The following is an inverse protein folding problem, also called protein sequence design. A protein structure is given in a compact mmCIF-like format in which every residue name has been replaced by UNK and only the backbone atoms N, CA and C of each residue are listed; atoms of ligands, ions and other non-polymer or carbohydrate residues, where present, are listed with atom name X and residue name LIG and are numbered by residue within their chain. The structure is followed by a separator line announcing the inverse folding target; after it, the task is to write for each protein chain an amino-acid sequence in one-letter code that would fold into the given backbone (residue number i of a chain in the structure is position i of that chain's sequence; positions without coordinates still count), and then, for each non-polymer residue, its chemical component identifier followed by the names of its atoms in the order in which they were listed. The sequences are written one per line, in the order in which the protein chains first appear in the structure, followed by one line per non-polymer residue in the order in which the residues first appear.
data_IF_358564652028
#
_entry.id   IF_358564652028
#
_cell.length_a   1.000
_cell.length_b   1.000
_cell.length_c   1.000
_cell.angle_alpha   90.00
_cell.angle_beta   90.00
_cell.angle_gamma   90.00
#
_symmetry.space_group_name_H-M   'P 1'
#
loop_
_entity.id
_entity.type
_entity.pdbx_description
1 polymer ?
#
# COMPACT_ATOMS: atom_id res chain seq x y z
N UNK A 1 3.60 76.78 -25.63
CA UNK A 1 2.07 76.15 -24.98
C UNK A 1 2.13 74.99 -24.39
N UNK A 2 1.93 74.38 -23.18
CA UNK A 2 2.38 74.85 -21.82
C UNK A 2 2.50 73.52 -21.08
N UNK A 3 3.54 73.70 -19.98
CA UNK A 3 3.85 73.64 -19.04
C UNK A 3 3.45 71.94 -18.43
N UNK A 4 4.64 71.28 -17.77
CA UNK A 4 5.41 70.12 -17.02
C UNK A 4 4.14 70.00 -15.82
N UNK A 5 3.50 69.03 -15.10
CA UNK A 5 3.46 68.47 -14.31
C UNK A 5 4.27 67.80 -13.68
N UNK A 6 5.15 67.27 -13.10
CA UNK A 6 5.80 65.98 -12.18
C UNK A 6 4.87 65.92 -11.09
N UNK A 7 4.39 65.14 -9.92
CA UNK A 7 4.71 63.82 -8.65
C UNK A 7 4.84 62.69 -8.61
N UNK A 8 6.01 62.45 -7.78
CA UNK A 8 5.98 61.12 -6.66
C UNK A 8 5.66 61.20 -5.57
N UNK A 9 5.16 60.08 -5.31
CA UNK A 9 4.92 60.05 -3.25
C UNK A 9 4.97 57.69 -3.40
N UNK A 10 5.55 57.24 -2.88
CA UNK A 10 6.40 56.93 -1.53
C UNK A 10 5.68 56.24 -0.81
N UNK A 11 5.78 54.92 -1.01
CA UNK A 11 6.34 53.93 0.27
C UNK A 11 5.52 54.07 1.57
N UNK A 12 4.39 53.39 1.80
CA UNK A 12 3.98 52.87 3.21
C UNK A 12 3.98 51.40 3.32
N UNK A 13 5.36 50.83 4.45
CA UNK A 13 5.53 49.86 5.13
C UNK A 13 4.78 49.37 5.89
N UNK A 14 3.84 48.45 6.09
CA UNK A 14 3.13 48.34 7.06
C UNK A 14 3.94 47.27 7.71
N UNK A 15 4.01 46.95 9.19
CA UNK A 15 4.36 46.58 9.82
C UNK A 15 4.13 44.89 10.55
N UNK A 16 4.74 44.28 11.01
CA UNK A 16 4.26 42.83 10.96
C UNK A 16 3.26 42.77 12.61
N UNK A 17 2.95 41.59 13.07
CA UNK A 17 3.07 41.25 13.80
C UNK A 17 2.06 39.94 14.12
N UNK A 18 2.46 39.04 14.60
CA UNK A 18 2.42 37.99 14.69
C UNK A 18 1.48 37.73 16.07
N UNK A 19 0.17 36.91 16.01
CA UNK A 19 -0.37 36.45 17.41
C UNK A 19 0.65 35.51 18.19
N UNK A 20 0.34 34.71 19.20
CA UNK A 20 1.30 34.20 19.89
C UNK A 20 0.81 32.75 20.25
N UNK A 21 1.91 31.68 20.28
CA UNK A 21 2.14 30.66 20.84
C UNK A 21 0.88 30.12 22.05
N UNK A 22 -0.13 29.15 22.47
CA UNK A 22 -0.39 28.83 23.41
C UNK A 22 -0.30 27.02 23.36
N UNK A 23 0.73 27.08 24.47
CA UNK A 23 0.89 25.63 24.75
C UNK A 23 -0.05 25.40 25.93
N UNK A 24 -0.96 24.07 26.13
CA UNK A 24 -1.02 23.51 27.29
C UNK A 24 -1.60 21.86 26.78
N UNK A 25 -0.94 20.76 27.66
CA UNK A 25 -0.95 19.54 27.60
C UNK A 25 -1.94 19.35 28.63
N UNK A 26 -2.77 18.72 27.99
CA UNK A 26 -4.01 17.86 28.36
C UNK A 26 -3.71 16.32 28.70
N UNK A 27 -3.54 15.64 29.69
CA UNK A 27 -3.39 14.26 30.10
C UNK A 27 -4.81 13.91 30.12
N UNK A 28 -5.42 12.83 29.60
CA UNK A 28 -6.58 11.86 29.79
C UNK A 28 -6.37 10.47 29.06
N UNK A 29 -5.73 9.82 29.92
CA UNK A 29 -6.90 8.74 30.29
C UNK A 29 -6.74 7.33 29.66
N UNK A 30 -6.11 6.38 29.76
CA UNK A 30 -5.86 5.08 29.43
C UNK A 30 -7.08 4.44 30.02
N UNK A 31 -8.13 4.28 28.95
CA UNK A 31 -9.32 3.38 29.30
C UNK A 31 -8.97 1.82 29.06
N UNK A 32 -7.97 0.77 29.94
CA UNK A 32 -7.65 -0.44 29.70
C UNK A 32 -9.00 -1.27 30.06
N UNK A 33 -9.87 -1.78 29.20
CA UNK A 33 -10.84 -2.49 29.02
C UNK A 33 -10.63 -4.20 29.69
N UNK A 34 -10.40 -4.41 30.83
CA UNK A 34 -9.91 -6.02 31.27
C UNK A 34 -11.53 -6.59 31.39
N UNK A 35 -11.65 -7.38 30.16
CA UNK A 35 -13.19 -7.83 30.70
C UNK A 35 -13.07 -9.23 31.05
N UNK A 36 -12.99 -9.92 32.47
CA UNK A 36 -12.86 -10.84 32.92
C UNK A 36 -14.53 -11.54 32.37
N UNK A 37 -14.41 -12.85 31.63
CA UNK A 37 -15.53 -13.41 31.11
C UNK A 37 -16.07 -14.34 32.60
N UNK A 38 -16.61 -14.39 33.47
CA UNK A 38 -17.09 -15.43 34.41
C UNK A 38 -17.81 -16.45 33.81
N UNK A 39 -17.68 -17.33 32.99
CA UNK A 39 -18.99 -18.35 32.72
C UNK A 39 -19.73 -19.09 33.83
N UNK A 40 -20.62 -18.02 34.52
CA UNK A 40 -21.20 -19.04 35.55
C UNK A 40 -21.72 -20.32 35.01
N UNK A 41 -21.62 -21.87 35.20
CA UNK A 41 -22.72 -22.78 34.66
C UNK A 41 -23.55 -21.91 36.07
N UNK A 42 -25.29 -22.08 35.44
CA UNK A 42 -26.87 -22.16 36.35
C UNK A 42 -26.87 -23.48 36.06
N UNK A 43 -26.84 -24.30 37.11
CA UNK A 43 -27.35 -25.81 37.14
C UNK A 43 -28.71 -25.48 37.37
N UNK A 44 -29.27 -25.52 36.34
CA UNK A 44 -30.95 -25.52 36.71
C UNK A 44 -31.20 -26.55 37.19
N UNK A 45 -32.14 -26.31 38.39
CA UNK A 45 -32.89 -27.53 39.33
C UNK A 45 -34.86 -27.43 38.88
N UNK A 46 -34.55 -28.04 37.24
CA UNK A 46 -35.67 -28.54 36.93
C UNK A 46 -36.26 -29.48 37.97
N UNK A 47 -38.15 -29.29 38.00
CA UNK A 47 -39.05 -30.23 38.96
C UNK A 47 -38.94 -31.33 38.63
N UNK A 48 -38.76 -32.05 40.11
CA UNK A 48 -39.35 -33.59 39.78
C UNK A 48 -40.25 -33.66 38.72
N UNK A 49 -39.83 -34.35 37.34
CA UNK A 49 -40.89 -35.33 37.47
C UNK A 49 -41.10 -36.82 37.74
N UNK A 50 -42.19 -37.26 38.80
CA UNK A 50 -42.16 -38.28 39.12
C UNK A 50 -43.17 -39.06 38.17
N UNK A 51 -42.54 -40.26 37.24
CA UNK A 51 -42.47 -41.20 36.48
C UNK A 51 -43.61 -42.24 37.97
N UNK A 52 -44.24 -42.84 37.77
CA UNK A 52 -44.85 -43.62 38.82
C UNK A 52 -44.47 -45.06 38.33
N UNK A 53 -43.85 -45.26 39.08
CA UNK A 53 -43.20 -47.03 39.42
C UNK A 53 -43.88 -47.95 38.77
N UNK A 54 -44.17 -48.67 37.58
CA UNK A 54 -44.78 -49.31 37.24
C UNK A 54 -43.54 -51.07 37.22
N UNK A 55 -44.22 -51.55 37.23
CA UNK A 55 -42.49 -52.81 37.51
C UNK A 55 -42.63 -53.42 36.03
N UNK A 56 -41.64 -52.68 35.42
CA UNK A 56 -41.17 -53.23 34.52
C UNK A 56 -40.37 -54.35 34.85
N UNK A 57 -40.36 -55.71 34.87
CA UNK A 57 -39.61 -56.53 34.78
C UNK A 57 -38.70 -56.72 33.27
N UNK A 58 -37.94 -55.84 33.71
CA UNK A 58 -36.67 -56.26 32.54
C UNK A 58 -35.72 -57.22 32.96
N UNK A 59 -36.26 -58.14 32.10
CA UNK A 59 -35.58 -59.26 32.36
C UNK A 59 -34.21 -58.94 31.47
N UNK A 60 -33.15 -59.30 32.52
CA UNK A 60 -31.47 -58.74 31.52
C UNK A 60 -31.36 -59.78 30.49
N UNK A 61 -31.32 -59.04 29.18
CA UNK A 61 -31.03 -59.84 28.08
C UNK A 61 -29.68 -61.25 28.26
N UNK A 62 -28.58 -60.70 29.05
CA UNK A 62 -27.28 -61.52 30.01
C UNK A 62 -27.85 -63.03 30.08
N UNK A 63 -29.38 -62.93 31.22
CA UNK A 63 -29.44 -63.44 31.87
C UNK A 63 -30.24 -64.83 31.02
N UNK A 64 -31.16 -64.37 29.84
CA UNK A 64 -31.60 -64.74 29.13
C UNK A 64 -30.66 -65.60 28.30
N UNK A 65 -30.10 -65.17 27.82
CA UNK A 65 -28.75 -65.81 26.91
C UNK A 65 -27.59 -67.08 27.81
N UNK A 66 -28.15 -67.40 28.94
CA UNK A 66 -27.08 -68.07 29.72
C UNK A 66 -25.72 -67.25 29.62
N UNK A 67 -25.82 -66.04 30.16
CA UNK A 67 -24.26 -65.16 30.27
C UNK A 67 -24.14 -65.32 32.07
N UNK A 68 -23.61 -65.59 33.15
CA UNK A 68 -23.25 -65.94 34.06
C UNK A 68 -22.29 -64.64 34.29
N UNK A 69 -22.36 -63.54 35.07
CA UNK A 69 -21.32 -62.20 35.27
C UNK A 69 -20.24 -63.36 35.73
N UNK A 70 -19.39 -63.09 34.89
CA UNK A 70 -17.94 -63.01 35.54
C UNK A 70 -17.51 -62.11 36.63
N UNK A 71 -17.28 -62.32 37.94
CA UNK A 71 -16.52 -61.47 38.79
C UNK A 71 -15.52 -61.37 38.88
N UNK A 72 -14.69 -61.67 37.60
CA UNK A 72 -13.09 -61.81 37.81
C UNK A 72 -12.92 -59.81 37.60
N UNK A 73 -12.26 -59.32 38.59
CA UNK A 73 -11.91 -57.91 38.14
C UNK A 73 -11.00 -58.09 37.02
N UNK A 74 -11.92 -56.90 35.74
CA UNK A 74 -11.50 -56.58 34.74
C UNK A 74 -10.30 -55.95 34.79
N UNK A 75 -9.25 -55.89 34.34
CA UNK A 75 -7.97 -55.39 34.57
C UNK A 75 -8.24 -54.03 33.29
N UNK A 76 -9.31 -53.07 33.51
CA UNK A 76 -9.82 -51.62 32.46
C UNK A 76 -8.34 -50.95 32.86
N UNK A 77 -7.49 -51.04 33.34
CA UNK A 77 -6.17 -50.67 33.28
C UNK A 77 -5.44 -50.72 32.34
N UNK A 78 -4.67 -52.08 32.08
CA UNK A 78 -4.20 -53.07 31.05
C UNK A 78 -4.65 -52.73 29.80
N UNK A 79 -5.94 -53.07 29.51
CA UNK A 79 -6.75 -52.99 28.50
C UNK A 79 -7.01 -51.77 27.68
N UNK A 80 -6.67 -50.64 28.53
CA UNK A 80 -6.64 -49.46 28.21
C UNK A 80 -5.33 -48.90 27.58
N UNK A 81 -4.20 -49.40 28.08
CA UNK A 81 -2.96 -49.12 27.61
C UNK A 81 -2.70 -48.86 26.44
N UNK A 82 -2.99 -49.42 25.39
CA UNK A 82 -2.67 -49.72 24.11
C UNK A 82 -3.29 -48.35 23.12
N UNK A 83 -4.74 -48.00 23.88
CA UNK A 83 -5.09 -46.68 23.47
C UNK A 83 -4.81 -45.29 24.31
N UNK A 84 -4.34 -45.63 25.34
CA UNK A 84 -3.66 -44.57 26.07
C UNK A 84 -1.65 -44.31 25.61
N UNK A 85 -1.17 -45.06 25.09
CA UNK A 85 0.52 -45.15 23.72
C UNK A 85 -0.45 -44.26 22.97
N UNK A 86 -1.34 -44.56 22.08
CA UNK A 86 -1.56 -44.43 20.39
C UNK A 86 -2.13 -42.72 20.71
N UNK A 87 -2.87 -42.48 22.19
CA UNK A 87 -3.25 -40.89 21.95
C UNK A 87 -1.73 -40.09 22.53
N UNK A 88 -0.74 -40.22 23.42
CA UNK A 88 0.54 -40.00 23.52
C UNK A 88 0.86 -40.22 22.25
N UNK A 89 1.02 -40.96 21.62
CA UNK A 89 1.64 -40.95 19.94
C UNK A 89 1.58 -39.95 19.34
N UNK A 90 -0.03 -39.39 18.95
CA UNK A 90 -0.65 -38.84 18.34
C UNK A 90 -0.23 -37.34 18.82
N UNK A 91 -0.49 -36.90 20.43
CA UNK A 91 -0.26 -35.81 20.64
C UNK A 91 1.20 -35.65 20.51
N UNK A 92 2.07 -36.36 20.16
CA UNK A 92 3.82 -36.04 20.17
C UNK A 92 3.94 -35.58 18.83
N UNK A 93 3.07 -36.23 18.09
CA UNK A 93 3.37 -35.91 16.69
C UNK A 93 2.89 -34.60 16.35
N UNK A 94 1.78 -34.19 16.81
CA UNK A 94 0.89 -32.94 16.66
C UNK A 94 1.86 -31.97 17.53
N UNK A 95 2.67 -32.24 18.39
CA UNK A 95 3.42 -31.20 18.69
C UNK A 95 4.45 -30.64 18.10
N UNK A 96 5.06 -31.85 17.50
CA UNK A 96 6.42 -31.86 16.47
C UNK A 96 6.18 -31.72 15.13
N UNK A 97 4.69 -31.59 14.60
CA UNK A 97 4.40 -30.80 13.29
C UNK A 97 4.46 -28.89 13.75
N UNK A 98 4.15 -28.88 14.77
CA UNK A 98 3.71 -27.41 15.48
C UNK A 98 5.04 -26.67 15.35
N UNK A 99 5.99 -27.77 16.15
CA UNK A 99 7.10 -27.21 16.78
C UNK A 99 8.16 -26.95 14.94
N UNK A 100 7.98 -27.76 14.10
CA UNK A 100 8.52 -27.63 12.50
C UNK A 100 7.81 -26.35 11.81
N UNK A 101 6.27 -26.35 11.93
CA UNK A 101 5.95 -25.25 11.14
C UNK A 101 6.42 -23.65 11.92
N UNK A 102 6.41 -24.07 13.18
CA UNK A 102 6.94 -22.35 13.98
C UNK A 102 8.45 -22.34 13.23
N UNK A 103 9.34 -23.53 13.09
CA UNK A 103 10.84 -23.57 12.86
C UNK A 103 10.94 -23.12 11.13
N UNK A 104 9.92 -23.33 10.50
CA UNK A 104 9.75 -22.78 8.96
C UNK A 104 9.60 -21.03 9.10
N UNK A 105 8.50 -20.75 9.72
CA UNK A 105 7.99 -19.84 10.06
C UNK A 105 9.17 -18.86 10.72
N UNK A 106 10.34 -19.21 11.16
CA UNK A 106 11.29 -18.18 11.90
C UNK A 106 12.19 -18.26 10.76
N UNK A 107 12.49 -19.49 9.84
CA UNK A 107 13.54 -19.88 8.84
C UNK A 107 12.77 -18.61 7.30
N UNK A 108 11.54 -18.29 7.13
CA UNK A 108 11.10 -17.88 6.26
C UNK A 108 11.20 -16.19 6.75
N UNK A 109 10.79 -15.72 7.93
CA UNK A 109 11.02 -14.18 8.09
C UNK A 109 12.59 -13.68 7.99
N UNK A 110 13.38 -14.88 8.63
CA UNK A 110 14.93 -14.11 8.24
C UNK A 110 15.53 -14.21 6.60
N UNK A 111 14.39 -14.85 6.28
CA UNK A 111 14.64 -14.62 4.43
C UNK A 111 14.36 -13.47 4.53
N UNK A 112 13.04 -12.75 4.56
CA UNK A 112 12.63 -11.51 4.29
C UNK A 112 13.44 -10.23 5.05
N UNK A 113 14.09 -10.93 6.51
CA UNK A 113 14.72 -9.70 7.03
C UNK A 113 15.90 -9.50 5.96
N UNK A 114 16.71 -10.12 5.99
CA UNK A 114 18.11 -10.27 4.85
C UNK A 114 17.95 -9.67 3.30
N UNK A 115 16.39 -10.03 2.52
CA UNK A 115 16.09 -9.46 1.57
C UNK A 115 15.89 -8.18 2.11
N UNK A 116 15.13 -7.20 2.74
CA UNK A 116 15.26 -6.04 3.50
C UNK A 116 16.06 -5.56 3.89
N UNK A 117 17.16 -5.77 4.51
CA UNK A 117 18.54 -5.35 5.05
C UNK A 117 18.91 -5.55 3.73
N UNK A 118 19.42 -6.35 2.85
CA UNK A 118 19.82 -6.00 1.40
C UNK A 118 19.37 -4.92 0.42
N UNK A 119 18.33 -4.85 0.59
CA UNK A 119 17.08 -4.04 -0.11
C UNK A 119 17.82 -2.13 0.30
N UNK A 120 17.77 -2.19 1.59
CA UNK A 120 17.88 -1.15 2.27
C UNK A 120 19.82 -0.66 2.20
N UNK A 121 20.57 -1.59 1.94
CA UNK A 121 21.62 -1.60 1.62
C UNK A 121 21.90 -1.09 -0.01
N UNK A 122 21.52 -1.42 -0.98
CA UNK A 122 21.36 -1.66 -2.52
C UNK A 122 20.55 0.31 -2.41
N UNK A 123 19.70 0.75 -1.34
CA UNK A 123 19.18 1.83 -2.20
C UNK A 123 20.24 3.20 -1.65
N UNK A 124 20.84 3.06 -0.14
CA UNK A 124 21.85 3.66 0.49
C UNK A 124 22.84 3.49 -0.68
N UNK A 125 23.62 2.54 -0.89
CA UNK A 125 24.58 2.56 -2.13
C UNK A 125 24.39 3.39 -3.81
N UNK A 126 22.81 3.32 -3.53
CA UNK A 126 22.39 4.15 -4.78
C UNK A 126 22.10 5.68 -4.76
N UNK A 127 21.77 5.88 -3.54
CA UNK A 127 21.78 7.27 -3.17
C UNK A 127 23.11 7.84 -2.76
N UNK A 128 23.71 7.40 -2.24
CA UNK A 128 25.12 7.49 -1.94
C UNK A 128 26.08 7.98 -3.01
N UNK A 129 25.82 6.83 -4.70
CA UNK A 129 26.26 7.22 -5.80
C UNK A 129 25.86 8.04 -6.75
N UNK A 130 24.36 8.72 -6.76
CA UNK A 130 23.54 9.46 -7.03
C UNK A 130 23.87 11.12 -6.44
N UNK A 131 24.30 11.07 -5.43
CA UNK A 131 25.16 12.25 -5.06
C UNK A 131 26.19 12.11 -5.07
N UNK A 132 27.46 11.36 -5.02
CA UNK A 132 28.68 11.49 -5.76
C UNK A 132 28.68 11.68 -7.56
N UNK A 133 27.30 11.20 -8.00
CA UNK A 133 27.34 11.90 -9.63
C UNK A 133 26.54 13.45 -9.53
N UNK A 134 26.22 13.61 -8.81
CA UNK A 134 25.65 15.20 -8.80
C UNK A 134 26.68 16.04 -8.01
N UNK A 135 27.49 15.72 -7.48
CA UNK A 135 28.97 16.77 -7.00
C UNK A 135 29.80 16.45 -7.96
N UNK A 136 30.08 15.64 -8.99
CA UNK A 136 30.74 15.37 -10.21
C UNK A 136 30.72 16.86 -11.48
N UNK A 137 29.11 16.58 -11.74
CA UNK A 137 28.45 17.37 -12.60
C UNK A 137 28.63 18.79 -11.97
N UNK A 138 28.17 19.11 -10.66
CA UNK A 138 28.46 20.52 -10.25
C UNK A 138 29.65 21.08 -10.03
N UNK A 139 30.78 19.88 -9.95
CA UNK A 139 32.23 21.18 -10.31
C UNK A 139 32.41 21.03 -12.18
N UNK A 140 31.90 20.01 -13.02
CA UNK A 140 32.16 20.22 -14.40
C UNK A 140 31.27 21.65 -14.70
N UNK A 141 30.40 21.54 -14.38
CA UNK A 141 29.46 23.24 -14.30
C UNK A 141 30.40 24.18 -14.61
N UNK A 142 30.88 24.31 -13.19
CA UNK A 142 31.95 25.45 -11.94
C UNK A 142 32.75 25.39 -12.98
N UNK A 143 33.96 24.18 -13.64
CA UNK A 143 34.69 24.61 -14.53
C UNK A 143 34.08 25.44 -15.75
N UNK A 144 33.49 24.69 -16.56
CA UNK A 144 32.98 25.87 -17.57
C UNK A 144 32.58 26.81 -17.09
N UNK A 145 31.44 27.35 -16.33
CA UNK A 145 31.59 28.70 -16.29
C UNK A 145 32.74 29.67 -15.82
N UNK A 146 33.75 28.78 -15.27
CA UNK A 146 35.29 29.89 -15.23
C UNK A 146 35.79 29.66 -16.07
N UNK A 147 35.33 29.20 -17.39
CA UNK A 147 36.74 29.06 -18.62
C UNK A 147 35.93 29.61 -19.64
N UNK A 148 34.65 29.86 -19.63
CA UNK A 148 33.82 31.16 -20.27
C UNK A 148 34.36 32.55 -20.74
N UNK A 149 35.17 33.02 -21.79
CA UNK A 149 35.00 34.44 -21.97
C UNK A 149 33.88 35.28 -21.76
N UNK A 150 34.13 36.25 -21.45
CA UNK A 150 33.43 37.96 -21.23
C UNK A 150 33.66 38.74 -22.84
N UNK A 151 32.70 38.48 -23.38
CA UNK A 151 32.24 39.09 -24.72
C UNK A 151 30.98 40.00 -24.74
N UNK A 152 31.54 41.17 -25.19
CA UNK A 152 30.93 42.18 -25.02
C UNK A 152 29.19 42.12 -25.89
N UNK A 153 28.08 42.86 -25.19
CA UNK A 153 26.91 43.15 -26.21
C UNK A 153 27.06 44.04 -27.29
N UNK A 154 26.15 43.26 -28.55
CA UNK A 154 25.50 44.20 -29.67
C UNK A 154 24.54 43.82 -29.37
N UNK A 155 23.67 45.29 -29.98
CA UNK A 155 22.26 45.15 -30.37
C UNK A 155 21.78 45.29 -31.64
N UNK A 156 20.68 44.38 -31.77
CA UNK A 156 20.29 44.10 -33.33
C UNK A 156 19.27 43.76 -33.40
N UNK A 157 18.21 44.96 -33.75
CA UNK A 157 16.80 44.67 -34.37
C UNK A 157 16.03 44.16 -35.08
N UNK A 158 14.93 43.87 -34.95
CA UNK A 158 13.53 43.62 -35.85
C UNK A 158 12.93 42.95 -35.58
N UNK A 159 11.42 43.28 -35.25
CA UNK A 159 10.11 42.44 -35.75
C UNK A 159 9.47 43.17 -37.40
N UNK A 160 8.67 43.29 -37.64
CA UNK A 160 7.13 42.68 -37.11
C UNK A 160 6.40 41.78 -37.80
N UNK A 161 5.27 40.87 -37.07
CA UNK A 161 3.73 40.60 -36.95
C UNK A 161 3.35 40.06 -38.53
N UNK A 162 2.36 39.24 -38.32
CA UNK A 162 1.07 38.47 -38.98
C UNK A 162 1.18 36.78 -38.74
N UNK A 163 0.01 36.63 -38.62
CA UNK A 163 -1.62 36.98 -38.73
C UNK A 163 -2.30 35.37 -38.38
N UNK A 164 -3.57 35.80 -37.54
CA UNK A 164 -4.49 34.05 -36.97
C UNK A 164 -4.73 33.71 -37.98
N UNK A 165 -5.95 32.31 -37.72
CA UNK A 165 -6.67 32.07 -36.66
C UNK A 165 -7.19 30.91 -35.72
N UNK A 166 -7.64 30.82 -35.05
CA UNK A 166 -8.57 29.58 -34.15
C UNK A 166 -10.08 29.02 -35.17
N UNK A 167 -9.87 27.83 -34.92
CA UNK A 167 -11.14 26.80 -35.27
C UNK A 167 -11.10 25.57 -35.27
N UNK A 168 -11.32 24.55 -35.29
CA UNK A 168 -12.52 24.17 -34.57
C UNK A 168 -12.56 22.73 -33.60
N UNK A 169 -13.46 22.37 -33.43
CA UNK A 169 -13.62 20.84 -33.18
C UNK A 169 -13.93 20.16 -33.60
N UNK A 170 -13.45 18.70 -33.81
CA UNK A 170 -14.02 17.40 -34.64
C UNK A 170 -14.01 16.22 -33.57
N UNK A 171 -14.90 15.72 -33.25
CA UNK A 171 -15.38 14.69 -32.64
C UNK A 171 -14.86 13.26 -34.00
N UNK A 172 -14.24 12.36 -33.30
CA UNK A 172 -13.86 10.86 -34.21
C UNK A 172 -13.66 9.88 -32.70
N UNK A 173 -14.42 9.57 -32.26
CA UNK A 173 -14.18 8.17 -31.83
C UNK A 173 -13.91 7.31 -32.90
N UNK A 174 -12.75 6.05 -32.44
CA UNK A 174 -12.58 4.78 -32.95
C UNK A 174 -13.61 4.06 -32.12
N UNK A 175 -14.28 3.71 -32.82
CA UNK A 175 -15.26 1.92 -32.11
C UNK A 175 -13.97 1.08 -32.53
N UNK A 176 -13.53 -0.12 -31.46
CA UNK A 176 -12.91 -0.92 -31.32
C UNK A 176 -11.45 -1.54 -32.06
N UNK A 177 -10.54 -0.77 -31.09
CA UNK A 177 -9.23 -1.44 -31.68
C UNK A 177 -9.23 -2.99 -31.24
N UNK A 178 -8.69 -3.44 -31.90
CA UNK A 178 -8.31 -5.05 -31.61
C UNK A 178 -7.63 -5.29 -30.62
N UNK A 179 -7.68 -6.61 -29.75
CA UNK A 179 -6.79 -6.66 -28.76
C UNK A 179 -5.30 -6.97 -29.07
N UNK A 180 -4.26 -5.91 -29.26
CA UNK A 180 -2.98 -6.36 -29.46
C UNK A 180 -2.70 -7.17 -28.16
N UNK A 181 -1.57 -7.91 -28.08
CA UNK A 181 -1.11 -8.77 -27.33
C UNK A 181 -0.58 -7.60 -26.23
N UNK A 182 -1.24 -7.26 -25.30
CA UNK A 182 -1.28 -6.38 -24.57
C UNK A 182 0.40 -6.72 -23.60
N UNK A 183 1.06 -5.94 -23.15
CA UNK A 183 2.48 -6.30 -22.35
C UNK A 183 1.69 -6.56 -20.43
N UNK A 184 1.87 -7.95 -20.31
CA UNK A 184 1.73 -7.95 -18.63
C UNK A 184 2.37 -7.00 -18.01
N UNK A 185 1.93 -6.06 -17.00
CA UNK A 185 2.59 -5.66 -16.17
C UNK A 185 3.29 -6.37 -14.82
N UNK A 186 4.70 -5.66 -14.90
CA UNK A 186 5.49 -6.91 -13.99
C UNK A 186 4.85 -5.85 -12.73
N UNK A 187 4.38 -6.35 -11.66
CA UNK A 187 3.83 -6.06 -10.43
C UNK A 187 4.10 -6.08 -9.00
N UNK A 188 5.13 -5.92 -7.90
CA UNK A 188 5.56 -6.69 -6.78
C UNK A 188 4.64 -6.65 -5.69
N UNK A 189 4.52 -7.65 -5.28
CA UNK A 189 3.15 -7.78 -4.39
C UNK A 189 3.52 -8.52 -3.09
N UNK A 190 3.14 -8.16 -1.72
CA UNK A 190 3.78 -8.44 -0.86
C UNK A 190 2.50 -9.14 0.22
N UNK A 191 1.24 -8.68 -0.11
CA UNK A 191 -0.08 -8.71 0.31
C UNK A 191 -1.27 -9.38 -0.13
N UNK A 192 -0.82 -10.18 -1.09
CA UNK A 192 -1.80 -10.82 -1.98
C UNK A 192 -2.00 -10.39 -3.45
N UNK A 193 -2.67 -10.66 -4.59
CA UNK A 193 -3.01 -9.43 -5.80
C UNK A 193 -3.26 -8.39 -5.72
N UNK A 194 -3.39 -7.58 -6.32
CA UNK A 194 -4.21 -6.08 -6.83
C UNK A 194 -5.62 -7.02 -7.17
N UNK A 195 -6.56 -5.80 -7.12
CA UNK A 195 -7.74 -6.17 -7.76
C UNK A 195 -7.92 -5.93 -9.59
N UNK A 196 -8.63 -7.26 -9.71
CA UNK A 196 -8.67 -7.30 -11.50
C UNK A 196 -8.86 -6.20 -12.38
N UNK A 197 -9.40 -5.21 -12.18
CA UNK A 197 -9.29 -3.28 -12.28
C UNK A 197 -7.85 -2.82 -12.36
N UNK A 198 -7.21 -2.78 -11.44
CA UNK A 198 -5.85 -2.19 -11.15
C UNK A 198 -5.30 -3.22 -12.38
N UNK A 199 -4.68 -4.38 -12.18
CA UNK A 199 -4.22 -5.17 -13.47
C UNK A 199 -4.25 -4.85 -14.66
N UNK A 200 -5.87 -5.13 -14.65
CA UNK A 200 -6.22 -4.60 -16.35
C UNK A 200 -5.32 -3.04 -16.42
N UNK A 201 -5.83 -1.75 -15.77
CA UNK A 201 -4.62 -0.99 -15.62
C UNK A 201 -3.56 -0.53 -16.06
N UNK A 202 -2.76 -1.34 -15.39
CA UNK A 202 -1.82 -1.34 -15.07
C UNK A 202 -1.13 -1.98 -16.62
N UNK A 203 -1.85 -3.42 -17.16
CA UNK A 203 -1.46 -3.36 -18.22
C UNK A 203 -1.75 -2.68 -19.67
N UNK A 204 -2.84 -1.60 -19.57
CA UNK A 204 -3.23 -0.77 -20.35
C UNK A 204 -1.62 0.16 -20.74
N UNK A 205 -1.50 0.65 -19.41
CA UNK A 205 -0.52 1.83 -18.98
C UNK A 205 0.91 0.90 -19.74
N UNK A 206 1.38 0.38 -19.54
CA UNK A 206 2.65 -0.23 -19.73
C UNK A 206 2.49 -0.76 -21.04
N UNK A 207 1.34 -0.75 -22.27
CA UNK A 207 1.04 -1.00 -23.12
C UNK A 207 0.87 0.07 -24.32
N UNK A 208 0.99 0.86 -23.64
CA UNK A 208 0.42 2.08 -24.18
C UNK A 208 1.33 3.83 -24.10
N UNK A 209 2.15 3.28 -22.68
CA UNK A 209 3.20 4.02 -22.71
C UNK A 209 4.30 4.39 -22.93
N UNK A 210 5.14 5.15 -23.98
CA UNK A 210 6.43 4.11 -24.12
C UNK A 210 7.38 4.15 -22.86
N UNK A 211 8.27 2.81 -22.71
CA UNK A 211 9.47 3.69 -22.10
C UNK A 211 8.48 2.97 -20.31
N UNK A 212 7.26 2.57 -20.20
CA UNK A 212 6.71 2.11 -19.02
C UNK A 212 6.69 0.48 -19.15
N UNK A 213 6.66 -0.43 -20.12
CA UNK A 213 7.05 -1.95 -20.10
C UNK A 213 8.50 -2.25 -19.13
N UNK A 214 9.06 -1.11 -19.03
CA UNK A 214 10.66 -1.52 -18.43
C UNK A 214 10.87 -1.23 -17.11
N UNK A 215 9.47 -0.72 -16.67
CA UNK A 215 9.62 -0.11 -15.34
C UNK A 215 9.19 -1.75 -14.47
N UNK A 216 8.97 -1.66 -12.95
CA UNK A 216 8.46 -2.67 -11.75
C UNK A 216 7.75 -1.42 -11.14
N UNK A 217 6.38 -1.88 -11.18
CA UNK A 217 5.36 -1.72 -10.24
C UNK A 217 5.28 -1.94 -8.38
N UNK A 218 5.06 -0.89 -8.33
CA UNK A 218 4.67 -1.43 -6.77
C UNK A 218 3.21 -1.08 -6.40
N UNK A 219 3.13 -2.88 -6.08
CA UNK A 219 1.30 -3.31 -5.52
C UNK A 219 1.25 -3.17 -4.40
N UNK A 220 0.07 -4.89 -4.01
CA UNK A 220 0.12 -4.46 -2.35
C UNK A 220 1.15 -4.87 -1.67
N UNK A 221 0.81 -4.49 -0.16
CA UNK A 221 1.95 -4.81 1.04
C UNK A 221 1.18 -4.20 2.09
N UNK A 222 1.22 -5.16 3.46
CA UNK A 222 0.80 -4.78 4.80
C UNK A 222 1.36 -3.20 4.99
N UNK A 223 0.31 -2.90 5.11
CA UNK A 223 0.20 -0.71 5.69
C UNK A 223 -1.55 -0.55 6.34
N UNK A 224 -1.28 0.13 7.48
CA UNK A 224 -2.57 0.64 7.94
C UNK A 224 -2.61 1.93 8.08
N UNK A 225 -1.60 2.73 6.96
CA UNK A 225 -1.88 4.27 6.84
C UNK A 225 -2.75 4.92 5.64
N UNK A 226 -2.89 3.85 4.74
CA UNK A 226 -3.82 3.29 3.35
C UNK A 226 -4.81 2.68 3.14
N UNK A 227 -5.94 2.31 4.36
CA UNK A 227 -6.31 0.70 4.41
C UNK A 227 -7.16 0.51 2.88
N UNK A 228 -7.39 1.90 1.69
CA UNK A 228 -8.06 1.86 0.65
C UNK A 228 -6.84 1.98 -0.06
N UNK A 229 -5.61 1.83 -0.14
CA UNK A 229 -4.72 1.84 -1.05
C UNK A 229 -3.87 0.41 -1.48
N UNK A 230 -2.53 0.55 -0.97
CA UNK A 230 -2.12 -0.82 -1.34
C UNK A 230 -2.28 -1.92 -0.58
N UNK A 231 -2.72 -1.56 0.56
CA UNK A 231 -2.89 -3.40 1.30
C UNK A 231 -4.27 -3.73 1.03
N UNK A 232 -5.12 -3.16 -0.19
CA UNK A 232 -6.35 -3.12 -0.37
C UNK A 232 -6.57 -3.64 -2.02
N UNK A 233 -5.28 -3.80 -2.41
CA UNK A 233 -4.79 -3.65 -3.62
C UNK A 233 -5.64 -3.02 -4.79
N UNK A 234 -5.81 -1.77 -4.41
CA UNK A 234 -6.14 -0.60 -5.47
C UNK A 234 -5.57 0.38 -5.57
N UNK A 235 -4.04 0.60 -5.23
CA UNK A 235 -3.28 1.20 -5.66
C UNK A 235 -1.54 0.75 -6.01
N UNK A 236 -1.07 1.49 -6.73
CA UNK A 236 0.49 1.35 -7.53
C UNK A 236 0.95 2.03 -7.74
N UNK A 237 2.13 2.29 -7.29
CA UNK A 237 3.36 3.00 -7.81
C UNK A 237 4.29 2.15 -8.83
N UNK A 238 4.11 3.69 -9.70
CA UNK A 238 4.94 3.40 -10.82
C UNK A 238 6.51 3.92 -11.03
N UNK A 239 7.39 2.70 -10.49
CA UNK A 239 9.01 3.06 -10.32
C UNK A 239 9.85 3.56 -11.36
N UNK A 240 9.65 4.69 -11.68
CA UNK A 240 10.21 5.70 -12.69
C UNK A 240 11.67 6.48 -12.12
N UNK A 241 11.69 6.00 -10.75
CA UNK A 241 13.49 7.05 -10.50
C UNK A 241 13.35 8.35 -10.90
N UNK A 242 14.58 8.75 -11.52
CA UNK A 242 15.12 9.86 -11.96
C UNK A 242 14.22 10.51 -13.30
N UNK A 243 13.17 9.57 -14.04
CA UNK A 243 13.05 9.71 -15.08
C UNK A 243 11.73 10.86 -14.73
N UNK A 244 11.35 11.82 -15.06
CA UNK A 244 10.75 12.54 -14.55
C UNK A 244 9.70 12.21 -15.92
N UNK A 245 10.17 12.59 -16.85
CA UNK A 245 9.46 12.69 -17.77
C UNK A 245 8.32 11.06 -18.50
N UNK A 246 9.03 9.79 -18.43
CA UNK A 246 8.05 8.86 -18.17
C UNK A 246 7.09 9.19 -16.97
N UNK A 247 7.60 9.46 -15.99
CA UNK A 247 6.70 9.88 -14.93
C UNK A 247 5.64 10.89 -15.44
N UNK A 248 5.69 11.80 -15.60
CA UNK A 248 4.70 12.92 -16.47
C UNK A 248 3.36 12.42 -17.12
N UNK A 249 4.13 11.25 -18.53
CA UNK A 249 3.48 10.70 -19.51
C UNK A 249 2.92 9.60 -18.64
N UNK A 250 3.13 9.26 -18.02
CA UNK A 250 1.96 8.16 -16.99
C UNK A 250 1.24 8.78 -16.63
N UNK A 251 1.35 10.07 -15.48
CA UNK A 251 0.34 10.81 -15.08
C UNK A 251 -0.77 10.80 -16.02
N UNK A 252 -0.28 11.64 -17.28
CA UNK A 252 -0.96 12.20 -18.25
C UNK A 252 -2.13 11.13 -19.28
N UNK A 253 -1.59 10.03 -18.99
CA UNK A 253 -2.46 8.51 -19.57
C UNK A 253 -3.38 8.91 -18.80
N UNK A 254 -3.09 8.49 -17.73
CA UNK A 254 -3.97 8.06 -16.33
C UNK A 254 -4.94 9.44 -16.45
N UNK A 255 -4.97 10.35 -16.80
CA UNK A 255 -5.52 11.95 -16.62
C UNK A 255 -6.57 11.91 -17.73
N UNK A 256 -5.66 11.31 -19.15
CA UNK A 256 -6.59 11.16 -20.43
C UNK A 256 -7.73 10.16 -20.51
N UNK A 257 -7.49 8.76 -19.47
CA UNK A 257 -8.34 8.03 -19.22
C UNK A 257 -8.47 7.76 -17.97
N UNK A 258 -9.03 8.48 -17.30
CA UNK A 258 -9.57 8.52 -15.88
C UNK A 258 -10.37 7.66 -15.55
N UNK A 259 -11.86 8.00 -16.21
CA UNK A 259 -13.09 7.05 -16.09
C UNK A 259 -12.93 5.74 -16.68
N UNK A 260 -11.75 5.38 -17.97
CA UNK A 260 -11.84 4.21 -18.21
C UNK A 260 -10.93 2.86 -17.60
N UNK A 261 -9.45 4.12 -16.94
CA UNK A 261 -9.20 3.27 -16.44
C UNK A 261 -9.78 2.85 -14.69
N UNK A 262 -10.55 3.72 -14.27
CA UNK A 262 -11.21 3.91 -12.78
C UNK A 262 -9.99 4.48 -11.87
N UNK A 263 -9.47 5.70 -12.49
CA UNK A 263 -8.42 6.46 -11.26
C UNK A 263 -9.61 7.18 -10.21
N UNK A 264 -9.14 6.62 -9.17
CA UNK A 264 -9.68 7.45 -7.98
C UNK A 264 -8.74 9.15 -7.49
N UNK A 265 -7.10 8.98 -7.45
CA UNK A 265 -6.55 9.85 -7.36
C UNK A 265 -4.93 9.72 -8.27
N UNK A 266 -4.45 10.36 -8.19
CA UNK A 266 -3.01 10.47 -8.75
C UNK A 266 -2.08 11.24 -7.94
N UNK A 267 -1.04 10.78 -7.15
CA UNK A 267 -0.14 11.69 -6.50
C UNK A 267 1.27 11.34 -7.26
N UNK A 268 1.67 12.60 -7.52
CA UNK A 268 2.63 12.98 -8.38
C UNK A 268 3.91 14.62 -7.82
N UNK A 269 5.12 14.11 -7.57
CA UNK A 269 6.01 15.26 -7.49
C UNK A 269 5.54 16.32 -6.19
N UNK A 270 5.10 16.04 -5.04
CA UNK A 270 4.42 16.21 -4.15
C UNK A 270 3.00 16.68 -4.23
N UNK A 271 2.68 16.29 -5.14
CA UNK A 271 0.75 17.17 -5.33
C UNK A 271 0.17 15.93 -5.71
N UNK A 272 -1.10 16.04 -5.46
CA UNK A 272 -2.41 15.18 -5.71
C UNK A 272 -3.42 16.19 -6.51
N UNK A 273 -3.63 14.63 -7.38
CA UNK A 273 -4.99 15.35 -8.03
C UNK A 273 -6.13 14.20 -8.02
N UNK A 274 -7.08 14.96 -7.90
CA UNK A 274 -8.41 14.01 -7.00
C UNK A 274 -9.50 13.57 -8.38
N UNK A 275 -9.25 14.49 -9.47
CA UNK A 275 -10.14 14.43 -10.40
C UNK A 275 -9.71 15.01 -11.61
N UNK A 276 -9.66 14.10 -13.06
CA UNK A 276 -9.21 14.73 -14.51
C UNK A 276 -9.28 16.20 -14.42
N UNK A 277 -10.03 17.07 -14.57
CA UNK A 277 -10.16 18.45 -14.50
C UNK A 277 -9.95 18.78 -13.77
N UNK A 278 -9.79 18.41 -12.36
CA UNK A 278 -9.61 19.11 -10.91
C UNK A 278 -8.20 20.36 -10.79
N UNK A 279 -7.54 20.78 -9.89
CA UNK A 279 -6.70 21.42 -9.76
C UNK A 279 -5.47 20.44 -8.92
N UNK A 280 -4.60 20.66 -9.18
CA UNK A 280 -3.28 19.53 -8.23
C UNK A 280 -3.63 20.87 -6.89
N UNK A 281 -3.74 19.60 -5.77
CA UNK A 281 -3.29 20.30 -4.39
C UNK A 281 -2.06 20.14 -4.03
N UNK A 282 -1.11 21.19 -3.37
CA UNK A 282 -0.06 20.70 -2.78
C UNK A 282 0.19 19.49 -1.92
N UNK A 283 0.95 19.19 -1.31
CA UNK A 283 1.09 18.01 0.02
C UNK A 283 2.13 18.68 1.03
N UNK A 284 2.18 18.01 2.00
CA UNK A 284 2.98 18.22 2.91
C UNK A 284 4.23 17.25 2.96
N UNK A 285 5.20 17.82 3.03
CA UNK A 285 6.68 17.11 3.19
C UNK A 285 6.65 16.43 3.59
N UNK A 286 7.05 14.85 3.77
CA UNK A 286 6.68 13.71 4.37
C UNK A 286 7.96 13.14 4.58
N UNK A 287 9.67 14.15 4.47
CA UNK A 287 10.52 13.97 4.49
C UNK A 287 11.43 13.19 3.60
N UNK A 288 10.74 12.41 2.87
CA UNK A 288 11.89 12.51 1.71
C UNK A 288 11.35 12.34 0.39
N UNK A 289 12.07 12.22 -0.68
CA UNK A 289 11.83 12.25 -2.11
C UNK A 289 10.91 11.02 -2.42
N UNK A 290 10.73 9.84 -1.69
CA UNK A 290 10.02 8.97 -2.36
C UNK A 290 8.75 9.03 -1.41
N UNK A 291 8.79 9.56 -0.32
CA UNK A 291 7.73 9.53 0.21
C UNK A 291 6.94 10.28 0.08
N UNK A 292 7.47 11.64 -0.75
CA UNK A 292 6.75 12.49 -1.52
C UNK A 292 6.59 12.67 -2.46
N UNK A 293 6.42 11.02 -3.18
CA UNK A 293 6.24 10.91 -4.85
C UNK A 293 7.36 11.45 -5.91
N UNK A 294 8.33 11.37 -5.08
CA UNK A 294 8.90 12.64 -6.40
C UNK A 294 9.79 11.66 -7.14
N UNK A 295 9.76 9.88 -7.24
CA UNK A 295 10.94 8.91 -7.73
C UNK A 295 9.72 7.60 -8.56
N UNK A 296 8.51 8.26 -8.22
CA UNK A 296 7.08 7.16 -8.74
C UNK A 296 5.78 7.97 -8.24
N UNK A 297 5.00 8.11 -9.60
CA UNK A 297 3.85 8.27 -9.89
C UNK A 297 2.69 7.57 -8.93
N UNK A 298 2.21 7.73 -8.26
CA UNK A 298 1.31 6.86 -7.02
C UNK A 298 -0.34 6.94 -7.34
N UNK A 299 -1.08 5.90 -8.06
CA UNK A 299 -2.53 6.00 -8.59
C UNK A 299 -2.88 5.15 -7.39
N UNK A 300 -4.30 5.97 -7.17
CA UNK A 300 -5.32 5.03 -6.59
C UNK A 300 -6.50 4.79 -7.65
N UNK A 301 -7.24 3.75 -7.41
CA UNK A 301 -8.56 2.89 -8.19
C UNK A 301 -9.89 3.00 -7.85
N UNK A 302 -10.84 3.36 -8.01
CA UNK A 302 -12.11 2.67 -7.73
C UNK A 302 -11.95 1.29 -8.18
N UNK A 303 -12.80 0.45 -6.78
CA UNK A 303 -12.90 -0.84 -6.44
C UNK A 303 -14.02 -1.65 -6.87
#
# INVERSE_FOLDING_TARGET
MDTRTTTTGRLARSRRRPPAAGRRPGLYLGMATAGAVLVGVVVGTEPAAQAEAAPAETVSVAQELGLTAGTAPVDAAGDLQPLQDLAATRSSREAAETAAQQAQAAADQAVLDRQRAEAEAAAKAKAKAEAEAAARAAAEAAAAQAAAPAAPAQAGEAAPAAAAPRAAAAAAAPRAAAAAAGTVARITNSAGPVAAVVQAAANAVVSNVPGADSITLGGTRPSAADPGGHPSGLALDYMVGSDAALGDAIVEYHITHWDELGVDYVIWQQRMLSSPNGAWKAMADRGSATANHMDHPHVNYRG
#
